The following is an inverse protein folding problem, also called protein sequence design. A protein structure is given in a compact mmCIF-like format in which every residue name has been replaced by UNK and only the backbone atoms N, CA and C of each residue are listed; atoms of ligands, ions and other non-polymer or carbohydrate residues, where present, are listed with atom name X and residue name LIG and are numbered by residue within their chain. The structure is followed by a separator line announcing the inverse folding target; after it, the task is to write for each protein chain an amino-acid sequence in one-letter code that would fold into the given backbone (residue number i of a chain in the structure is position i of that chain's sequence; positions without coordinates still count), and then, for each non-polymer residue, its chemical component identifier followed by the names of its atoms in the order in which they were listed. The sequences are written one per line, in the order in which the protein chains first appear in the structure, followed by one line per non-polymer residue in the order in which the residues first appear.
data_IF_757416037354
#
_entry.id   IF_757416037354
#
_cell.length_a   1.000
_cell.length_b   1.000
_cell.length_c   1.000
_cell.angle_alpha   90.00
_cell.angle_beta   90.00
_cell.angle_gamma   90.00
#
_symmetry.space_group_name_H-M   'P 1'
#
loop_
_entity.id
_entity.type
_entity.pdbx_description
1 polymer ?
#
# COMPACT_ATOMS: atom_id res chain seq x y z
N UNK A 1 -67.06 -86.74 -8.51
CA UNK A 1 -67.62 -85.80 -9.58
C UNK A 1 -67.54 -84.48 -9.02
N UNK A 2 -66.64 -83.46 -9.87
CA UNK A 2 -66.60 -82.18 -9.68
C UNK A 2 -65.05 -81.62 -10.34
N UNK A 3 -64.99 -81.51 -11.38
CA UNK A 3 -64.94 -80.34 -12.52
C UNK A 3 -63.36 -79.34 -11.80
N UNK A 4 -62.85 -80.34 -12.88
CA UNK A 4 -61.30 -79.45 -13.41
C UNK A 4 -62.12 -77.94 -14.48
N UNK A 5 -61.95 -76.68 -13.79
CA UNK A 5 -61.97 -75.72 -15.11
C UNK A 5 -61.14 -74.62 -14.37
N UNK A 6 -60.04 -74.34 -14.97
CA UNK A 6 -59.35 -73.08 -15.12
C UNK A 6 -58.06 -73.01 -14.40
N UNK A 7 -57.30 -73.43 -15.41
CA UNK A 7 -55.58 -73.02 -15.91
C UNK A 7 -55.43 -72.34 -16.80
N UNK A 8 -55.78 -70.99 -17.10
CA UNK A 8 -54.90 -70.22 -18.02
C UNK A 8 -55.18 -68.33 -17.65
N UNK A 9 -54.33 -68.14 -17.15
CA UNK A 9 -53.89 -67.10 -17.15
C UNK A 9 -52.27 -66.47 -17.19
N UNK A 10 -51.59 -66.86 -17.83
CA UNK A 10 -50.26 -66.55 -17.88
C UNK A 10 -50.26 -64.62 -18.07
N UNK A 11 -49.79 -64.35 -17.02
CA UNK A 11 -49.59 -62.92 -17.03
C UNK A 11 -48.28 -62.53 -17.89
N UNK A 12 -48.52 -62.15 -18.86
CA UNK A 12 -47.32 -61.45 -20.02
C UNK A 12 -46.63 -60.78 -18.84
N UNK A 13 -45.23 -61.12 -18.51
CA UNK A 13 -44.45 -59.90 -18.12
C UNK A 13 -43.72 -58.76 -18.65
N UNK A 14 -44.48 -57.51 -18.40
CA UNK A 14 -44.42 -56.78 -19.27
C UNK A 14 -42.61 -56.15 -18.62
N UNK A 15 -42.09 -56.25 -19.74
CA UNK A 15 -40.62 -55.57 -19.86
C UNK A 15 -40.75 -54.39 -19.79
N UNK A 16 -40.03 -53.91 -18.66
CA UNK A 16 -39.60 -52.35 -18.49
C UNK A 16 -38.73 -51.91 -20.30
N UNK A 17 -39.59 -50.92 -20.77
CA UNK A 17 -38.99 -50.33 -21.61
C UNK A 17 -37.45 -49.68 -21.28
N UNK A 18 -36.21 -50.38 -21.75
CA UNK A 18 -35.12 -49.78 -21.85
C UNK A 18 -35.20 -48.34 -22.38
N UNK A 19 -34.72 -47.29 -21.37
CA UNK A 19 -34.85 -46.13 -21.82
C UNK A 19 -33.96 -45.76 -22.02
N UNK A 20 -33.44 -45.68 -24.04
CA UNK A 20 -32.11 -45.45 -23.89
C UNK A 20 -31.90 -44.29 -23.85
N UNK A 21 -31.52 -43.66 -22.61
CA UNK A 21 -30.68 -42.47 -22.76
C UNK A 21 -29.51 -42.47 -23.89
N UNK A 22 -30.24 -41.06 -24.78
CA UNK A 22 -29.30 -40.79 -25.54
C UNK A 22 -28.02 -40.14 -25.22
N UNK A 23 -26.97 -41.19 -24.97
CA UNK A 23 -25.51 -39.86 -25.11
C UNK A 23 -25.13 -38.96 -25.79
N UNK A 24 -25.32 -37.63 -25.43
CA UNK A 24 -25.39 -36.80 -25.82
C UNK A 24 -24.17 -36.83 -26.23
N UNK A 25 -23.37 -36.46 -27.37
CA UNK A 25 -21.93 -36.58 -27.68
C UNK A 25 -21.37 -35.41 -27.05
N UNK A 26 -20.81 -35.49 -26.03
CA UNK A 26 -19.78 -34.34 -25.85
C UNK A 26 -18.74 -34.44 -26.60
N UNK A 27 -18.96 -33.18 -27.73
CA UNK A 27 -17.80 -32.38 -28.31
C UNK A 27 -16.65 -32.16 -27.67
N UNK A 28 -15.44 -32.99 -26.95
CA UNK A 28 -14.47 -32.49 -26.52
C UNK A 28 -13.59 -31.19 -27.39
N UNK A 29 -12.74 -30.71 -26.91
CA UNK A 29 -12.15 -29.76 -27.17
C UNK A 29 -11.12 -30.52 -27.82
N UNK A 30 -10.36 -29.70 -28.86
CA UNK A 30 -8.96 -30.08 -29.45
C UNK A 30 -8.02 -29.61 -28.85
N UNK A 31 -6.83 -30.55 -28.47
CA UNK A 31 -5.48 -30.70 -28.08
C UNK A 31 -5.29 -29.31 -28.55
N UNK A 32 -4.82 -28.96 -29.85
CA UNK A 32 -4.49 -27.51 -30.12
C UNK A 32 -5.23 -26.22 -30.03
N UNK A 33 -6.73 -26.42 -30.13
CA UNK A 33 -7.19 -25.28 -29.10
C UNK A 33 -6.96 -25.18 -27.81
N UNK A 34 -6.57 -25.81 -26.68
CA UNK A 34 -6.32 -26.07 -25.85
C UNK A 34 -4.92 -25.04 -25.65
N UNK A 35 -4.19 -25.94 -26.44
CA UNK A 35 -2.53 -24.94 -26.31
C UNK A 35 -2.24 -23.84 -26.86
N UNK A 36 -3.43 -23.23 -27.53
CA UNK A 36 -3.38 -21.80 -28.17
C UNK A 36 -3.73 -21.09 -26.84
N UNK A 37 -4.81 -20.97 -26.38
CA UNK A 37 -5.46 -20.46 -25.02
C UNK A 37 -4.54 -20.45 -24.01
N UNK A 38 -3.90 -21.45 -23.74
CA UNK A 38 -3.04 -21.42 -22.87
C UNK A 38 -1.46 -20.50 -23.29
N UNK A 39 -1.31 -20.78 -24.69
CA UNK A 39 -0.27 -19.90 -25.07
C UNK A 39 -0.38 -18.62 -24.56
N UNK A 40 -1.94 -18.18 -25.21
CA UNK A 40 -2.03 -16.66 -25.47
C UNK A 40 -2.09 -16.03 -23.91
N UNK A 41 -2.78 -16.96 -23.00
CA UNK A 41 -2.91 -16.22 -21.34
C UNK A 41 -1.51 -16.09 -20.97
N UNK A 42 -0.71 -17.32 -21.15
CA UNK A 42 0.63 -17.19 -20.47
C UNK A 42 1.07 -16.11 -20.79
N UNK A 43 1.32 -15.27 -22.20
CA UNK A 43 1.88 -13.96 -22.49
C UNK A 43 1.49 -13.33 -22.10
N UNK A 44 -0.26 -12.80 -22.22
CA UNK A 44 -0.73 -12.07 -21.17
C UNK A 44 -0.74 -11.49 -19.92
N UNK A 45 -0.51 -13.10 -19.12
CA UNK A 45 0.33 -13.29 -17.63
C UNK A 45 1.58 -12.43 -17.74
N UNK A 46 2.50 -12.89 -18.26
CA UNK A 46 4.39 -12.18 -18.07
C UNK A 46 3.65 -10.69 -18.79
N UNK A 47 3.16 -10.26 -18.58
CA UNK A 47 3.35 -9.10 -18.79
C UNK A 47 2.09 -8.11 -17.56
N UNK A 48 1.18 -8.85 -17.59
CA UNK A 48 0.39 -8.01 -16.55
C UNK A 48 0.63 -8.18 -14.79
N UNK A 49 1.38 -9.40 -14.62
CA UNK A 49 1.50 -9.76 -13.41
C UNK A 49 2.85 -8.72 -12.54
N UNK A 50 3.88 -8.08 -13.54
CA UNK A 50 4.82 -7.26 -12.96
C UNK A 50 4.13 -6.26 -12.55
N UNK A 51 3.12 -5.29 -13.26
CA UNK A 51 2.49 -4.26 -13.70
C UNK A 51 1.50 -4.18 -12.03
N UNK A 52 0.39 -5.40 -12.00
CA UNK A 52 -0.48 -5.54 -10.81
C UNK A 52 0.30 -5.83 -9.61
N UNK A 53 1.71 -6.57 -9.36
CA UNK A 53 2.64 -5.95 -8.29
C UNK A 53 2.81 -4.79 -7.95
N UNK A 54 3.28 -3.68 -8.64
CA UNK A 54 3.57 -2.30 -8.20
C UNK A 54 2.74 -1.98 -8.17
N UNK A 55 1.48 -2.00 -8.76
CA UNK A 55 0.25 -1.15 -8.28
C UNK A 55 -0.50 -2.00 -7.09
N UNK A 56 -0.16 -2.86 -6.47
CA UNK A 56 -0.86 -3.50 -5.21
C UNK A 56 -0.05 -2.91 -4.04
N UNK A 57 1.86 -3.21 -4.11
CA UNK A 57 2.55 -2.53 -3.13
C UNK A 57 2.40 -0.89 -3.30
N UNK A 58 2.14 -0.24 -4.38
CA UNK A 58 2.05 1.34 -4.11
C UNK A 58 0.58 1.83 -3.65
N UNK A 59 -0.15 0.53 -3.53
CA UNK A 59 -1.39 0.90 -2.62
C UNK A 59 -1.15 0.67 -1.29
N UNK A 60 -0.44 -0.08 -0.85
CA UNK A 60 0.20 -0.52 0.39
C UNK A 60 0.81 0.68 1.07
N UNK A 61 2.01 0.88 -0.03
CA UNK A 61 2.85 2.23 0.42
C UNK A 61 2.32 3.47 0.63
N UNK A 62 0.71 3.54 0.26
CA UNK A 62 -0.29 4.52 0.53
C UNK A 62 -0.51 5.30 1.74
N UNK A 63 -0.78 3.59 2.29
CA UNK A 63 -0.99 3.48 4.01
C UNK A 63 0.14 4.44 4.72
N UNK A 64 1.33 4.05 4.43
CA UNK A 64 2.72 4.84 5.06
C UNK A 64 1.97 6.40 4.65
N UNK A 65 1.64 6.92 3.48
CA UNK A 65 1.57 8.45 3.56
C UNK A 65 0.16 8.60 4.05
N UNK A 66 -0.36 8.08 4.65
CA UNK A 66 -1.43 8.85 5.28
C UNK A 66 -1.58 8.32 6.95
N UNK A 67 -0.37 7.75 7.42
CA UNK A 67 0.03 7.46 8.74
C UNK A 67 1.13 8.93 9.41
N UNK A 68 2.13 9.42 8.19
CA UNK A 68 2.84 10.75 7.55
C UNK A 68 1.82 11.89 7.95
N UNK A 69 0.37 11.51 7.49
CA UNK A 69 -0.40 12.76 7.32
C UNK A 69 -1.26 13.34 8.74
N UNK A 70 -1.30 12.47 9.42
CA UNK A 70 -1.88 12.44 10.87
C UNK A 70 -0.61 13.29 11.67
N UNK A 71 1.05 13.50 11.21
CA UNK A 71 1.90 13.71 11.78
C UNK A 71 2.19 15.58 11.33
N UNK A 72 1.39 15.60 10.07
CA UNK A 72 1.18 16.87 9.14
C UNK A 72 0.57 17.52 9.56
N UNK A 73 -0.91 16.90 9.91
CA UNK A 73 -2.32 17.64 10.42
C UNK A 73 -1.82 18.19 11.94
N UNK A 74 -1.55 18.05 13.10
CA UNK A 74 -0.53 18.26 14.71
C UNK A 74 0.59 18.69 13.85
N UNK A 75 1.63 18.90 13.33
CA UNK A 75 2.01 20.06 12.61
C UNK A 75 1.92 21.47 12.28
N UNK A 76 0.95 21.57 11.09
CA UNK A 76 -0.04 22.69 10.77
C UNK A 76 -0.40 23.17 11.67
N UNK A 77 -1.25 22.37 12.33
CA UNK A 77 -2.60 23.58 13.38
C UNK A 77 -0.98 24.15 14.44
N UNK A 78 -0.49 23.59 14.69
CA UNK A 78 0.45 24.13 15.77
C UNK A 78 1.20 25.03 15.24
N UNK A 79 1.90 25.35 14.42
CA UNK A 79 1.83 26.50 13.11
C UNK A 79 1.29 27.45 13.12
N UNK A 80 0.03 27.25 12.87
CA UNK A 80 -0.94 28.69 12.89
C UNK A 80 -0.90 28.81 14.63
N UNK A 81 -1.00 28.22 15.01
CA UNK A 81 -1.20 28.18 16.54
C UNK A 81 -0.02 29.23 17.13
N UNK A 82 1.40 28.82 16.72
CA UNK A 82 2.49 29.56 17.69
C UNK A 82 3.66 29.39 16.45
N UNK A 83 3.42 29.39 15.23
CA UNK A 83 4.61 29.50 14.35
C UNK A 83 5.70 28.20 14.46
N UNK A 84 7.02 28.73 14.38
CA UNK A 84 8.05 27.84 14.97
C UNK A 84 8.22 26.91 15.77
N UNK A 85 7.73 28.03 17.06
CA UNK A 85 7.49 27.43 18.35
C UNK A 85 6.49 26.29 18.55
N UNK A 86 5.51 26.18 18.33
CA UNK A 86 4.12 25.43 18.18
C UNK A 86 4.73 24.64 17.25
N UNK A 87 5.40 24.38 16.46
CA UNK A 87 6.09 23.23 15.24
C UNK A 87 7.17 22.38 16.36
N UNK A 88 8.02 22.89 16.72
CA UNK A 88 9.05 22.56 17.72
C UNK A 88 8.51 21.47 18.84
N UNK A 89 7.15 22.23 19.39
CA UNK A 89 6.38 21.59 20.47
C UNK A 89 5.51 20.64 20.22
N UNK A 90 5.13 20.62 18.91
CA UNK A 90 4.29 19.48 18.17
C UNK A 90 4.97 18.14 18.08
N UNK A 91 6.73 18.46 17.27
CA UNK A 91 7.48 17.77 16.64
C UNK A 91 8.12 17.17 17.69
N UNK A 92 8.22 17.53 19.23
CA UNK A 92 8.77 16.87 20.54
C UNK A 92 7.87 16.09 21.36
N UNK A 93 6.70 16.68 21.20
CA UNK A 93 5.25 15.73 21.38
C UNK A 93 5.37 14.50 20.60
N UNK A 94 5.35 14.40 18.96
CA UNK A 94 5.10 13.33 18.06
C UNK A 94 6.18 12.30 18.82
N UNK A 95 7.71 12.89 18.52
CA UNK A 95 8.79 12.14 18.93
C UNK A 95 8.75 11.00 20.47
N UNK A 96 8.27 11.74 21.39
CA UNK A 96 7.62 11.36 22.61
C UNK A 96 7.13 10.11 22.57
N UNK A 97 5.91 10.19 21.72
CA UNK A 97 4.80 8.80 21.54
C UNK A 97 5.88 7.56 21.12
N UNK A 98 5.35 6.22 21.92
CA UNK A 98 6.13 5.51 21.59
C UNK A 98 5.96 4.72 20.54
N UNK A 99 6.82 4.04 19.88
CA UNK A 99 6.44 3.77 18.42
C UNK A 99 5.74 2.48 17.67
N UNK A 100 4.93 1.84 19.38
CA UNK A 100 4.20 0.90 19.05
C UNK A 100 2.86 1.28 18.92
N UNK A 101 2.74 2.50 19.15
CA UNK A 101 1.65 3.54 18.77
C UNK A 101 1.46 4.21 17.81
N UNK A 102 2.66 4.12 16.75
CA UNK A 102 2.98 4.45 15.20
C UNK A 102 3.04 3.89 14.78
N UNK A 103 3.25 3.09 14.62
CA UNK A 103 3.33 1.44 14.09
C UNK A 103 2.19 1.19 13.72
N UNK A 104 2.85 0.55 12.40
CA UNK A 104 1.09 0.16 11.57
C UNK A 104 2.07 -1.27 10.94
N UNK A 105 0.82 -2.30 9.99
CA UNK A 105 1.20 -3.24 9.23
C UNK A 105 2.13 -3.32 8.37
N UNK A 106 1.91 -1.83 7.87
CA UNK A 106 3.07 -1.27 6.71
C UNK A 106 3.80 0.19 6.81
N UNK A 107 3.89 -0.03 8.04
CA UNK A 107 4.33 1.38 8.68
C UNK A 107 5.38 1.12 10.35
N UNK A 108 6.85 0.87 10.21
CA UNK A 108 7.40 0.53 11.46
C UNK A 108 7.46 1.44 12.33
N UNK A 109 7.56 2.80 11.89
CA UNK A 109 7.64 4.13 13.09
C UNK A 109 7.52 5.31 11.82
N UNK A 110 7.73 6.60 12.06
CA UNK A 110 7.71 8.00 11.91
C UNK A 110 8.17 9.01 13.02
N UNK A 111 8.69 9.45 12.46
CA UNK A 111 9.51 10.53 13.63
C UNK A 111 9.81 11.62 12.90
N UNK A 112 10.12 12.79 13.32
CA UNK A 112 10.33 14.00 12.95
C UNK A 112 11.45 14.48 13.61
N UNK A 113 12.74 15.26 12.05
CA UNK A 113 13.97 15.29 12.48
C UNK A 113 14.23 16.81 11.91
N UNK A 114 14.94 17.72 12.60
CA UNK A 114 15.80 18.64 11.91
C UNK A 114 16.34 18.68 10.81
N UNK A 115 16.75 18.01 10.47
CA UNK A 115 18.28 17.89 9.62
C UNK A 115 17.53 17.27 8.10
N UNK A 116 15.92 17.82 7.55
CA UNK A 116 15.60 17.94 6.34
C UNK A 116 15.80 16.09 5.93
N UNK A 117 16.48 15.49 5.78
CA UNK A 117 17.07 14.60 5.55
C UNK A 117 17.31 13.54 6.36
N UNK A 118 16.39 13.04 7.76
CA UNK A 118 16.29 12.45 8.54
C UNK A 118 16.71 10.87 8.38
N UNK A 119 17.41 10.04 9.24
CA UNK A 119 17.92 8.87 8.38
C UNK A 119 15.92 8.08 8.47
N UNK A 120 15.58 6.91 8.11
CA UNK A 120 14.80 6.12 8.19
C UNK A 120 14.29 5.71 9.79
N UNK A 121 13.01 5.88 10.44
CA UNK A 121 12.96 5.47 11.69
C UNK A 121 13.06 4.00 11.70
N UNK A 122 13.09 3.62 13.05
CA UNK A 122 13.33 2.02 13.15
C UNK A 122 12.24 1.53 14.22
N UNK A 123 12.31 0.33 14.39
CA UNK A 123 11.41 0.10 15.72
C UNK A 123 12.05 0.25 17.05
N UNK A 124 12.17 1.56 17.50
CA UNK A 124 12.71 2.30 18.43
C UNK A 124 11.94 3.73 18.48
N UNK A 125 11.77 4.27 20.18
CA UNK A 125 11.57 5.87 20.03
C UNK A 125 12.18 6.92 19.30
N UNK A 126 11.45 7.24 18.99
CA UNK A 126 12.58 8.58 17.94
C UNK A 126 13.29 9.43 18.77
N UNK A 127 14.02 9.86 18.74
CA UNK A 127 15.57 10.94 19.46
C UNK A 127 14.21 12.10 20.01
N UNK A 128 14.76 12.62 20.69
CA UNK A 128 14.06 14.11 21.33
C UNK A 128 14.82 15.01 20.27
N UNK A 129 13.16 15.98 19.96
CA UNK A 129 13.06 17.16 19.15
C UNK A 129 14.36 17.91 19.57
N UNK A 130 15.43 18.71 18.98
CA UNK A 130 15.88 19.83 19.81
C UNK A 130 15.14 21.04 19.70
N UNK A 131 14.90 21.56 20.92
CA UNK A 131 14.37 22.98 20.84
C UNK A 131 14.94 24.01 19.90
N UNK A 132 15.93 23.89 19.59
CA UNK A 132 16.84 25.08 18.58
C UNK A 132 16.70 24.20 17.16
N UNK A 133 15.87 23.72 16.54
CA UNK A 133 15.35 23.06 15.58
C UNK A 133 15.06 23.74 14.97
N UNK A 134 15.14 24.10 13.06
CA UNK A 134 15.26 24.37 12.40
C UNK A 134 14.38 24.29 11.04
N UNK A 135 14.32 22.57 11.02
CA UNK A 135 12.94 21.79 10.01
C UNK A 135 12.63 21.05 11.03
N UNK A 136 11.79 20.43 10.35
CA UNK A 136 10.71 20.04 11.25
C UNK A 136 10.23 18.47 10.10
N UNK A 137 11.22 18.09 9.31
CA UNK A 137 10.55 16.93 8.24
C UNK A 137 9.91 15.61 8.99
N UNK A 138 9.36 15.38 8.40
CA UNK A 138 8.57 13.74 9.54
C UNK A 138 9.20 12.51 8.10
N UNK A 139 9.68 11.38 8.27
CA UNK A 139 10.35 10.52 7.70
C UNK A 139 9.41 9.52 8.13
N UNK A 140 9.06 8.74 7.23
CA UNK A 140 7.95 7.98 7.89
C UNK A 140 8.99 6.27 7.35
N UNK A 141 8.84 5.41 8.19
CA UNK A 141 9.88 4.13 7.58
C UNK A 141 9.02 2.78 7.41
N UNK A 142 9.03 2.04 6.47
CA UNK A 142 7.71 1.33 5.80
C UNK A 142 8.54 0.16 6.07
N UNK A 143 7.33 -0.70 6.56
CA UNK A 143 7.57 -2.08 7.39
C UNK A 143 6.76 -3.14 5.96
N UNK A 144 8.00 -3.63 5.65
CA UNK A 144 8.02 -4.49 4.43
C UNK A 144 8.37 -5.90 5.01
N UNK A 145 7.32 -6.99 5.48
CA UNK A 145 7.79 -8.52 5.99
C UNK A 145 7.06 -9.32 4.62
N UNK A 146 7.55 -10.69 4.73
CA UNK A 146 6.99 -11.34 3.57
C UNK A 146 4.97 -11.72 3.83
N UNK A 147 4.51 -11.36 5.41
CA UNK A 147 3.32 -11.40 5.21
C UNK A 147 2.65 -9.86 5.01
N UNK A 148 3.25 -9.08 4.38
CA UNK A 148 2.05 -7.54 3.99
C UNK A 148 2.31 -7.82 2.80
N UNK A 149 2.57 -8.45 2.33
CA UNK A 149 3.27 -9.14 0.58
C UNK A 149 3.80 -7.26 0.23
N UNK A 150 4.28 -6.70 0.89
CA UNK A 150 5.36 -5.57 0.13
C UNK A 150 6.78 -5.96 0.05
N UNK A 151 7.61 -6.14 -0.92
CA UNK A 151 8.80 -6.72 -1.12
C UNK A 151 9.93 -6.25 0.02
N UNK A 152 10.53 -7.50 0.69
CA UNK A 152 11.07 -6.78 1.65
C UNK A 152 12.62 -6.33 1.82
N UNK A 153 12.55 -5.79 0.75
CA UNK A 153 13.83 -5.18 0.18
C UNK A 153 13.65 -3.44 0.36
N UNK A 154 11.98 -3.36 0.47
CA UNK A 154 11.78 -2.14 0.98
C UNK A 154 11.38 -1.85 2.54
N UNK A 155 12.24 -3.37 3.27
CA UNK A 155 12.09 -2.82 4.64
C UNK A 155 12.49 -1.99 5.86
N UNK A 156 12.28 -0.83 5.88
CA UNK A 156 13.30 -0.03 6.60
C UNK A 156 13.66 1.15 5.84
N UNK A 157 12.91 0.94 4.68
CA UNK A 157 13.00 2.28 3.72
C UNK A 157 12.48 3.57 4.15
N UNK A 158 12.47 4.90 3.89
CA UNK A 158 11.60 5.49 4.00
C UNK A 158 11.41 7.01 3.05
N UNK A 159 10.65 7.31 3.26
CA UNK A 159 10.18 9.14 2.46
C UNK A 159 9.77 10.04 3.62
N UNK A 160 10.14 11.22 3.11
CA UNK A 160 10.09 12.20 3.80
C UNK A 160 9.31 13.33 3.30
N UNK A 161 8.35 13.64 5.01
CA UNK A 161 7.56 14.85 4.30
C UNK A 161 7.73 16.21 4.75
N UNK A 162 8.28 17.33 4.08
CA UNK A 162 8.60 18.21 4.82
C UNK A 162 8.33 19.64 4.89
N UNK A 163 7.60 20.29 5.51
CA UNK A 163 6.96 21.44 6.02
C UNK A 163 7.41 22.52 5.23
N UNK A 164 6.54 23.68 4.79
CA UNK A 164 7.00 24.38 2.93
C UNK A 164 5.85 26.16 3.75
N UNK A 165 6.64 26.80 4.27
CA UNK A 165 5.51 28.04 4.27
C UNK A 165 5.87 29.02 2.91
N UNK A 166 4.69 29.49 1.51
CA UNK A 166 5.08 30.31 0.17
C UNK A 166 6.18 29.63 0.09
N UNK A 167 6.70 27.62 -0.05
CA UNK A 167 7.55 27.39 -0.67
C UNK A 167 8.91 27.29 -0.26
N UNK A 168 9.58 28.45 1.09
CA UNK A 168 10.85 27.73 1.46
C UNK A 168 10.28 27.02 3.35
N UNK A 169 11.65 26.76 3.67
CA UNK A 169 11.48 26.39 5.02
C UNK A 169 10.40 27.54 5.92
N UNK A 170 9.66 27.01 7.23
CA UNK A 170 9.07 27.76 7.90
C UNK A 170 10.17 28.42 8.71
N UNK A 171 10.12 29.71 8.64
CA UNK A 171 11.26 30.56 9.57
C UNK A 171 10.23 31.39 10.64
N UNK A 172 10.62 31.89 11.77
CA UNK A 172 10.03 32.71 12.90
C UNK A 172 8.78 33.79 12.63
N UNK A 173 9.19 34.47 11.21
CA UNK A 173 8.21 35.21 10.42
C UNK A 173 7.53 34.75 9.45
N UNK A 174 7.46 33.32 9.21
CA UNK A 174 6.66 32.58 8.17
C UNK A 174 5.28 33.08 8.49
N UNK A 175 4.57 33.37 7.92
CA UNK A 175 2.94 33.58 7.99
C UNK A 175 2.05 32.61 6.40
N UNK A 176 1.12 31.81 6.96
CA UNK A 176 0.64 31.32 5.61
C UNK A 176 0.44 29.99 6.36
N UNK A 177 -0.50 29.24 5.44
CA UNK A 177 -0.90 27.61 5.10
C UNK A 177 0.66 27.13 5.01
N UNK A 178 0.85 26.12 5.48
CA UNK A 178 2.07 25.07 5.54
C UNK A 178 1.23 23.87 4.40
N UNK A 179 2.57 23.89 3.43
CA UNK A 179 2.41 22.98 2.44
C UNK A 179 3.18 21.86 2.78
N UNK A 180 3.17 20.69 2.03
CA UNK A 180 3.71 20.07 2.54
C UNK A 180 4.48 18.82 1.02
N UNK A 181 6.17 19.18 1.16
CA UNK A 181 7.05 18.19 0.31
C UNK A 181 6.96 17.00 0.00
N UNK A 182 6.42 16.06 -0.16
CA UNK A 182 7.08 14.63 -0.16
C UNK A 182 7.79 14.12 -1.09
N UNK A 183 8.82 13.47 -0.50
CA UNK A 183 9.85 12.87 -0.74
C UNK A 183 9.95 11.86 -1.27
N UNK A 184 10.68 10.80 -2.14
CA UNK A 184 10.97 9.94 -1.96
C UNK A 184 12.69 9.47 -2.69
N UNK A 185 12.89 8.33 -3.49
CA UNK A 185 14.08 8.20 -4.06
C UNK A 185 14.37 9.79 -4.78
N UNK A 186 13.15 10.32 -5.20
CA UNK A 186 13.48 11.53 -5.91
C UNK A 186 12.27 12.59 -5.42
N UNK A 187 12.46 13.89 -5.44
CA UNK A 187 12.01 14.99 -5.18
C UNK A 187 11.27 16.10 -6.00
N UNK A 188 10.95 15.59 -7.61
CA UNK A 188 11.05 15.65 -8.36
C UNK A 188 9.35 16.97 -8.66
N UNK A 189 8.45 15.85 -8.07
CA UNK A 189 7.11 16.72 -7.46
C UNK A 189 7.16 17.99 -7.06
N UNK A 190 7.70 17.58 -5.98
CA UNK A 190 8.23 18.67 -4.81
C UNK A 190 8.84 20.17 -5.45
N UNK A 191 9.66 20.01 -6.27
CA UNK A 191 10.61 20.82 -6.86
C UNK A 191 9.67 21.39 -7.95
N UNK A 192 9.09 20.76 -8.69
CA UNK A 192 7.70 21.43 -9.83
C UNK A 192 7.18 22.31 -9.25
N UNK A 193 6.57 21.94 -7.57
CA UNK A 193 5.56 22.72 -7.19
C UNK A 193 6.61 24.00 -6.04
N UNK A 194 7.58 24.36 -7.07
CA UNK A 194 8.63 25.38 -5.98
C UNK A 194 8.49 24.78 -4.91
N UNK A 195 8.46 23.91 -3.84
CA UNK A 195 9.00 23.74 -2.56
C UNK A 195 10.39 23.44 -1.84
N UNK A 196 11.31 24.29 -2.00
CA UNK A 196 12.61 24.57 -1.51
C UNK A 196 13.11 23.68 -0.48
N UNK A 197 12.05 23.02 0.73
CA UNK A 197 12.47 22.34 1.50
C UNK A 197 12.17 20.72 1.31
N UNK A 198 12.43 20.51 0.26
CA UNK A 198 12.36 18.64 -0.04
C UNK A 198 13.53 17.85 -0.40
N UNK A 199 14.01 17.69 1.05
CA UNK A 199 15.34 17.06 0.96
C UNK A 199 14.92 15.76 1.00
N UNK A 200 15.53 14.48 0.13
CA UNK A 200 15.52 13.41 0.11
C UNK A 200 15.82 12.37 1.46
N UNK A 201 14.86 11.22 1.84
CA UNK A 201 15.65 10.54 2.54
C UNK A 201 17.28 9.86 2.54
N UNK A 202 17.46 9.41 3.67
CA UNK A 202 19.15 8.42 3.14
C UNK A 202 19.20 7.44 2.73
N UNK A 203 18.43 6.76 2.89
CA UNK A 203 17.49 5.33 2.76
C UNK A 203 16.34 5.20 2.25
N UNK A 204 16.30 6.01 0.69
CA UNK A 204 14.81 6.49 0.42
C UNK A 204 14.30 5.07 -0.35
N UNK A 205 12.44 5.53 -0.40
CA UNK A 205 11.59 4.54 -0.63
C UNK A 205 12.15 4.21 -2.63
N UNK A 206 12.18 3.41 -3.49
CA UNK A 206 12.32 3.30 -4.79
C UNK A 206 11.06 4.28 -5.22
N UNK A 207 11.06 5.46 -6.04
CA UNK A 207 9.88 6.52 -6.59
C UNK A 207 8.94 5.96 -7.76
N UNK A 208 8.95 4.45 -7.92
CA UNK A 208 7.76 3.36 -8.94
C UNK A 208 6.99 3.20 -7.83
N UNK A 209 7.42 3.22 -6.32
CA UNK A 209 6.44 2.26 -5.40
C UNK A 209 5.23 3.51 -4.96
N UNK A 210 6.16 4.83 -4.81
CA UNK A 210 5.37 5.72 -4.38
C UNK A 210 3.73 6.68 -5.11
N UNK A 211 3.37 7.26 -4.38
CA UNK A 211 2.27 8.33 -5.20
C UNK A 211 3.04 9.31 -6.03
N UNK A 212 2.11 9.68 -7.12
CA UNK A 212 3.08 10.80 -8.15
C UNK A 212 3.23 12.05 -7.58
N UNK A 213 2.49 12.19 -6.24
CA UNK A 213 2.95 13.54 -5.69
C UNK A 213 4.32 13.49 -4.69
N UNK A 214 5.00 11.99 -4.38
CA UNK A 214 6.10 11.66 -3.81
C UNK A 214 7.36 11.36 -4.80
N UNK A 215 6.82 11.78 -6.09
CA UNK A 215 8.23 11.41 -6.90
C UNK A 215 9.20 12.21 -7.39
#
# INVERSE_FOLDING_TARGET
TASLKNIRQVSLAIYPEEKFMKRSLQKGFTLIELMIVVAIIGILAAVALPAYQDYTVRAKVSEGVIAGSSAKGVLSEAFQSDGTTGLTAAATAINATAFAEKASKYVINYCVFDAGAGGAPTAANCTAFPNTATNWTISVALAATAGNGIPTSLNGLAFNLAPNVAGVLPVATSVGAVDWACTSATNVSSTGRGLANNAVNATPVPAKYMPSECR
#
